data_IF_438407805970
#
_entry.id   IF_438407805970
#
_cell.length_a   1.000
_cell.length_b   1.000
_cell.length_c   1.000
_cell.angle_alpha   90.00
_cell.angle_beta   90.00
_cell.angle_gamma   90.00
#
_symmetry.space_group_name_H-M   'P 1'
#
loop_
_entity.id
_entity.type
_entity.pdbx_description
1 polymer ?
#
# COMPACT_ATOMS: atom_id res chain seq x y z
N UNK A 1 0.24 -15.83 6.45
CA UNK A 1 1.53 -16.11 7.12
C UNK A 1 2.01 -15.43 7.82
N UNK A 2 2.93 -15.56 8.50
CA UNK A 2 3.82 -14.42 9.56
C UNK A 2 4.95 -13.50 9.07
N UNK A 3 5.16 -12.70 8.66
CA UNK A 3 6.21 -11.50 7.73
C UNK A 3 7.07 -11.49 9.17
N UNK A 4 8.64 -11.04 8.94
CA UNK A 4 9.77 -10.60 9.95
C UNK A 4 9.08 -9.29 9.96
N UNK A 5 9.77 -8.54 11.18
CA UNK A 5 9.06 -7.34 11.94
C UNK A 5 10.54 -6.74 12.23
N UNK A 6 10.43 -5.41 11.74
CA UNK A 6 11.84 -4.42 12.15
C UNK A 6 11.72 -4.34 13.83
N UNK A 7 12.81 -4.04 14.46
CA UNK A 7 13.01 -4.20 15.90
C UNK A 7 12.11 -2.68 16.38
N UNK A 8 12.32 -1.37 15.26
CA UNK A 8 11.42 -0.07 15.71
C UNK A 8 9.92 -0.82 16.26
N UNK A 9 9.24 -2.25 15.39
CA UNK A 9 8.10 -2.55 15.50
C UNK A 9 7.95 -3.08 16.95
N UNK A 10 9.12 -4.40 17.00
CA UNK A 10 9.39 -4.85 18.19
C UNK A 10 9.50 -4.27 19.39
N UNK A 11 9.74 -2.71 19.52
CA UNK A 11 9.88 -1.84 20.50
C UNK A 11 8.56 -1.20 20.29
N UNK A 12 7.69 -0.59 19.32
CA UNK A 12 6.88 0.50 19.78
C UNK A 12 5.46 -0.40 19.89
N UNK A 13 5.64 -1.80 19.60
CA UNK A 13 4.68 -2.74 19.66
C UNK A 13 4.56 -3.68 20.59
N UNK A 14 3.39 -4.04 21.11
CA UNK A 14 3.72 -5.23 22.04
C UNK A 14 3.28 -6.74 21.60
N UNK A 15 3.87 -6.73 20.04
CA UNK A 15 3.74 -7.67 19.65
C UNK A 15 4.02 -9.63 19.70
N UNK A 16 5.08 -9.00 20.98
CA UNK A 16 5.72 -10.46 20.95
C UNK A 16 4.71 -11.13 22.60
N UNK A 17 3.51 -10.35 22.84
CA UNK A 17 2.59 -10.13 23.80
C UNK A 17 1.04 -10.21 23.05
N UNK A 18 1.30 -10.38 22.34
CA UNK A 18 -0.07 -10.14 21.10
C UNK A 18 -1.17 -11.58 20.91
N UNK A 19 0.13 -12.51 20.72
CA UNK A 19 -0.84 -13.69 20.44
C UNK A 19 -0.76 -14.68 21.90
N UNK A 20 -2.20 -15.22 22.11
CA UNK A 20 -2.50 -16.45 22.87
C UNK A 20 -3.24 -17.49 22.53
N UNK A 21 -2.88 -18.42 22.81
CA UNK A 21 -3.94 -19.37 22.76
C UNK A 21 -5.06 -19.57 23.21
N UNK A 22 -6.26 -20.06 22.02
CA UNK A 22 -7.65 -19.64 22.74
C UNK A 22 -8.60 -19.51 23.89
N UNK A 23 -7.96 -20.61 24.25
CA UNK A 23 -8.40 -20.76 25.73
C UNK A 23 -7.66 -20.62 26.91
N UNK A 24 -6.54 -20.05 26.84
CA UNK A 24 -5.05 -19.35 27.79
C UNK A 24 -4.71 -18.05 27.85
N UNK A 25 -4.78 -17.03 28.67
CA UNK A 25 -4.39 -15.29 29.12
C UNK A 25 -2.89 -16.00 28.59
N UNK A 26 -1.92 -17.18 28.62
CA UNK A 26 -0.82 -16.38 28.81
C UNK A 26 -0.33 -16.56 27.48
N UNK A 27 0.62 -15.65 26.65
CA UNK A 27 0.86 -15.17 25.50
C UNK A 27 1.81 -15.89 24.91
N UNK A 28 2.40 -16.13 24.13
CA UNK A 28 3.14 -16.23 22.58
C UNK A 28 3.87 -15.86 21.98
N UNK A 29 5.29 -15.68 21.96
CA UNK A 29 5.90 -14.63 21.21
C UNK A 29 6.48 -14.78 19.90
N UNK A 30 5.97 -13.66 18.96
CA UNK A 30 5.89 -13.52 18.09
C UNK A 30 6.24 -14.28 16.84
N UNK A 31 8.00 -14.68 17.59
CA UNK A 31 9.06 -15.50 17.00
C UNK A 31 8.83 -16.91 16.38
N UNK A 32 7.97 -17.16 17.31
CA UNK A 32 7.76 -18.78 17.37
C UNK A 32 6.58 -19.31 15.94
N UNK A 33 5.57 -17.95 15.28
CA UNK A 33 5.10 -18.20 14.56
C UNK A 33 5.60 -17.90 13.49
N UNK A 34 6.75 -17.41 13.19
CA UNK A 34 7.66 -16.98 11.63
C UNK A 34 8.08 -18.12 10.93
N UNK A 35 7.55 -17.70 9.42
CA UNK A 35 7.51 -19.29 8.79
C UNK A 35 6.46 -20.34 8.65
N UNK A 36 5.68 -19.78 9.82
CA UNK A 36 4.39 -21.02 9.99
C UNK A 36 3.23 -20.03 9.47
N UNK A 37 3.07 -21.12 8.32
CA UNK A 37 1.27 -21.29 7.70
C UNK A 37 0.69 -21.56 8.41
N UNK A 38 -0.67 -20.55 8.84
CA UNK A 38 -2.04 -20.12 9.42
C UNK A 38 -3.36 -20.72 8.49
N UNK A 39 -4.34 -20.67 8.69
CA UNK A 39 -5.38 -20.54 8.40
C UNK A 39 -6.70 -19.79 9.20
N UNK A 40 -7.09 -18.64 8.96
CA UNK A 40 -8.02 -17.71 8.89
C UNK A 40 -8.83 -18.64 10.06
N UNK A 41 -9.22 -18.70 10.75
CA UNK A 41 -10.82 -19.37 11.29
C UNK A 41 -11.84 -18.08 11.55
N UNK A 42 -11.53 -16.99 11.74
CA UNK A 42 -12.71 -15.50 11.86
C UNK A 42 -12.13 -15.16 13.22
N UNK A 43 -13.62 -14.38 13.76
CA UNK A 43 -13.44 -13.67 14.45
C UNK A 43 -14.02 -14.15 15.65
N UNK A 44 -13.49 -13.87 16.98
CA UNK A 44 -14.30 -14.14 18.36
C UNK A 44 -13.69 -13.45 19.39
N UNK A 45 -15.76 -13.08 19.50
CA UNK A 45 -15.98 -11.84 20.61
C UNK A 45 -15.55 -12.56 22.03
N UNK A 46 -15.36 -11.73 23.26
CA UNK A 46 -14.75 -11.91 24.24
C UNK A 46 -14.86 -10.71 25.37
N UNK A 47 -15.61 -10.67 26.12
CA UNK A 47 -15.08 -9.43 26.84
C UNK A 47 -15.20 -7.94 26.25
N UNK A 48 -16.28 -7.47 25.34
CA UNK A 48 -16.52 -6.30 24.63
C UNK A 48 -14.98 -6.21 23.41
N UNK A 49 -14.65 -7.08 23.64
CA UNK A 49 -13.23 -7.38 22.42
C UNK A 49 -13.12 -8.21 21.14
N UNK A 50 -12.98 -7.76 20.23
CA UNK A 50 -12.61 -8.71 19.34
C UNK A 50 -11.24 -9.42 19.12
N UNK A 51 -11.69 -10.85 18.75
CA UNK A 51 -10.26 -11.06 18.37
C UNK A 51 -10.39 -12.18 17.19
N UNK A 52 -9.11 -11.70 16.31
CA UNK A 52 -8.59 -12.15 15.30
C UNK A 52 -8.22 -14.12 16.20
N UNK A 53 -8.61 -14.92 15.29
CA UNK A 53 -8.84 -16.56 15.21
C UNK A 53 -7.58 -17.14 13.83
N UNK A 54 -6.76 -17.91 14.29
CA UNK A 54 -5.99 -18.24 13.67
C UNK A 54 -5.76 -19.88 13.84
N UNK A 55 -5.51 -20.63 13.23
CA UNK A 55 -5.06 -21.79 13.29
C UNK A 55 -3.84 -22.69 12.57
N UNK A 56 -3.13 -22.92 13.44
CA UNK A 56 -1.76 -24.12 12.63
C UNK A 56 -2.19 -24.94 13.22
N UNK A 57 -0.78 -25.77 12.04
CA UNK A 57 -0.55 -27.68 12.07
C UNK A 57 -1.00 -28.10 13.51
N UNK A 58 -1.78 -29.07 13.43
CA UNK A 58 -2.22 -30.02 14.70
C UNK A 58 -3.42 -29.33 14.83
N UNK A 59 -4.55 -28.84 14.42
CA UNK A 59 -5.18 -27.84 14.61
C UNK A 59 -4.97 -27.19 16.01
N UNK A 60 -3.86 -26.52 16.70
CA UNK A 60 -3.97 -25.67 17.26
C UNK A 60 -3.82 -24.17 17.19
N UNK A 61 -4.97 -23.45 17.98
CA UNK A 61 -5.66 -22.45 17.67
C UNK A 61 -5.03 -20.99 18.31
N UNK A 62 -4.67 -20.12 18.18
CA UNK A 62 -4.09 -18.98 18.64
C UNK A 62 -5.13 -17.49 18.57
N UNK A 63 -5.32 -16.91 19.37
CA UNK A 63 -6.08 -15.40 18.99
C UNK A 63 -5.14 -13.98 19.54
N UNK A 64 -5.00 -13.44 18.80
CA UNK A 64 -4.93 -11.75 18.77
C UNK A 64 -5.96 -10.97 18.79
N UNK A 65 -6.06 -9.93 20.04
CA UNK A 65 -7.12 -8.64 20.27
C UNK A 65 -6.75 -7.73 18.46
N UNK A 66 -7.84 -7.81 18.04
CA UNK A 66 -7.72 -6.44 16.97
C UNK A 66 -7.42 -5.22 17.14
N UNK A 67 -6.93 -3.90 16.32
CA UNK A 67 -7.14 -3.02 16.26
C UNK A 67 -8.13 -2.62 16.04
N UNK A 68 -9.07 -1.00 16.64
CA UNK A 68 -10.01 -0.43 16.34
C UNK A 68 -9.94 -0.15 14.71
N UNK A 69 -8.70 0.24 14.13
CA UNK A 69 -8.72 0.00 12.59
C UNK A 69 -8.97 -1.35 12.04
N UNK A 70 -8.15 -2.39 12.20
CA UNK A 70 -8.61 -3.71 12.24
C UNK A 70 -10.13 -4.28 11.88
N UNK A 71 -11.17 -3.87 13.10
CA UNK A 71 -12.42 -3.97 13.01
C UNK A 71 -13.13 -3.09 11.56
N UNK A 72 -12.82 -1.68 12.25
CA UNK A 72 -13.23 -1.00 11.01
C UNK A 72 -13.30 -1.77 9.58
N UNK A 73 -12.06 -1.83 9.08
CA UNK A 73 -11.52 -2.07 7.77
C UNK A 73 -11.93 -3.88 7.16
N UNK A 74 -12.25 -4.44 8.86
CA UNK A 74 -12.08 -5.81 8.10
C UNK A 74 -10.94 -6.15 7.82
N UNK A 75 -9.78 -6.02 8.27
CA UNK A 75 -8.09 -6.29 7.39
C UNK A 75 -7.51 -6.77 9.13
N UNK A 76 -6.44 -7.83 8.25
CA UNK A 76 -5.22 -9.10 8.58
C UNK A 76 -4.30 -7.62 9.45
N UNK A 77 -3.78 -8.22 10.37
CA UNK A 77 -2.97 -7.68 11.20
C UNK A 77 -1.66 -7.47 10.15
N UNK A 78 -1.13 -5.59 9.78
CA UNK A 78 0.12 -5.69 9.16
C UNK A 78 1.10 -6.30 9.20
N UNK A 79 1.29 -7.35 9.97
CA UNK A 79 2.83 -8.44 9.76
C UNK A 79 1.82 -9.54 9.68
N UNK A 80 0.99 -9.72 9.19
CA UNK A 80 0.60 -10.91 8.67
C UNK A 80 0.51 -10.96 6.63
N UNK A 81 0.30 -11.73 5.78
CA UNK A 81 -0.16 -11.76 4.88
C UNK A 81 -0.68 -13.05 3.88
N UNK A 82 -1.77 -12.97 3.12
CA UNK A 82 -2.05 -14.08 2.40
C UNK A 82 -1.32 -14.41 1.70
N UNK A 83 -1.34 -15.78 2.03
CA UNK A 83 -0.12 -16.72 0.54
C UNK A 83 -0.93 -16.74 -0.84
N UNK A 84 -1.58 -16.25 -1.22
CA UNK A 84 -2.41 -15.88 -2.63
C UNK A 84 -1.55 -14.19 -2.60
N UNK A 85 -1.75 -13.62 -2.16
CA UNK A 85 -0.70 -12.24 -2.18
C UNK A 85 0.55 -12.25 -2.51
N UNK A 86 1.37 -13.45 -1.90
CA UNK A 86 2.67 -13.39 -1.73
C UNK A 86 2.85 -14.25 -3.12
N UNK A 87 1.84 -14.97 -3.62
CA UNK A 87 1.88 -15.43 -4.84
C UNK A 87 1.56 -14.30 -6.21
N UNK A 88 1.06 -13.66 -6.25
CA UNK A 88 0.87 -12.62 -6.74
C UNK A 88 1.85 -11.69 -7.04
N UNK A 89 2.36 -11.49 -5.55
CA UNK A 89 4.01 -10.74 -6.00
C UNK A 89 4.88 -11.22 -6.16
N UNK A 90 5.35 -12.64 -6.07
CA UNK A 90 6.20 -13.36 -7.07
C UNK A 90 5.67 -13.80 -8.35
N UNK A 91 4.67 -14.01 -8.93
CA UNK A 91 4.52 -13.77 -10.84
C UNK A 91 5.06 -12.63 -10.90
N UNK A 92 5.52 -11.64 -9.98
CA UNK A 92 6.09 -10.19 -11.00
C UNK A 92 7.58 -10.40 -11.21
N UNK A 93 7.96 -11.59 -10.74
CA UNK A 93 9.48 -12.08 -11.10
C UNK A 93 9.64 -11.20 -12.35
N UNK A 94 10.62 -10.97 -13.20
CA UNK A 94 10.82 -10.58 -14.38
C UNK A 94 10.52 -9.28 -15.00
N UNK A 95 8.87 -8.74 -14.52
CA UNK A 95 8.28 -8.39 -14.60
C UNK A 95 8.85 -6.61 -14.71
N UNK A 96 8.80 -5.85 -16.33
CA UNK A 96 9.30 -4.49 -15.41
C UNK A 96 8.08 -3.22 -15.11
N UNK A 97 8.51 -2.91 -14.21
CA UNK A 97 7.75 -1.70 -13.17
C UNK A 97 8.23 -0.31 -12.79
N UNK A 98 7.61 0.59 -13.29
CA UNK A 98 7.48 2.61 -13.38
C UNK A 98 7.51 2.81 -11.94
N UNK A 99 9.00 2.85 -11.03
CA UNK A 99 8.47 3.48 -9.46
C UNK A 99 7.67 4.63 -9.43
N UNK A 100 6.99 4.45 -8.59
CA UNK A 100 6.07 6.65 -8.19
C UNK A 100 6.85 7.04 -7.07
N UNK A 101 6.94 6.11 -6.10
CA UNK A 101 7.23 6.73 -4.54
C UNK A 101 8.80 6.50 -4.38
N UNK A 102 10.13 6.78 -3.85
CA UNK A 102 11.29 6.28 -3.93
C UNK A 102 11.45 7.46 -2.92
N UNK A 103 11.14 7.85 -2.25
CA UNK A 103 11.42 9.20 -0.72
C UNK A 103 10.66 8.40 0.42
N UNK A 104 9.60 7.79 0.18
CA UNK A 104 9.50 7.37 1.23
C UNK A 104 9.62 6.10 2.09
N UNK A 105 10.24 6.02 2.99
CA UNK A 105 10.93 4.92 3.23
C UNK A 105 9.69 3.75 3.76
N UNK A 106 9.08 4.01 4.04
CA UNK A 106 7.54 2.90 4.57
C UNK A 106 7.24 2.27 3.35
N UNK A 107 7.81 2.87 2.21
CA UNK A 107 7.11 2.16 0.98
C UNK A 107 8.16 1.88 -0.03
N UNK A 108 9.50 2.39 0.11
CA UNK A 108 10.64 2.03 -0.66
C UNK A 108 11.84 2.41 -0.10
N UNK A 109 12.81 1.10 -0.36
CA UNK A 109 14.25 1.22 0.36
C UNK A 109 14.98 1.08 -1.19
N UNK A 110 16.30 2.06 -0.91
CA UNK A 110 17.59 2.00 -1.67
C UNK A 110 18.44 0.70 -1.10
N UNK A 111 19.58 0.05 -1.11
CA UNK A 111 20.73 -0.23 -1.20
C UNK A 111 21.94 0.42 -1.79
N UNK A 112 21.29 1.45 -2.93
CA UNK A 112 22.72 1.77 -3.46
C UNK A 112 22.59 3.61 -2.98
N UNK A 113 23.92 4.22 -2.44
CA UNK A 113 23.93 5.43 -2.73
C UNK A 113 23.63 6.42 -3.79
N UNK A 114 23.18 5.94 -5.07
CA UNK A 114 22.88 6.27 -6.03
C UNK A 114 21.30 6.89 -6.10
N UNK A 115 20.30 7.55 -5.98
CA UNK A 115 18.48 8.08 -5.79
C UNK A 115 18.42 7.45 -6.88
N UNK A 116 17.39 6.37 -6.94
CA UNK A 116 16.21 6.18 -7.86
C UNK A 116 15.11 7.17 -8.32
N UNK A 117 14.74 7.37 -9.54
CA UNK A 117 14.08 8.52 -9.91
C UNK A 117 12.22 7.84 -9.81
N UNK A 118 11.13 8.74 -9.45
CA UNK A 118 10.31 8.68 -9.85
C UNK A 118 10.16 8.21 -11.54
N UNK A 119 8.88 7.40 -11.27
CA UNK A 119 8.94 6.57 -12.78
C UNK A 119 10.20 6.45 -13.40
N UNK A 120 11.41 6.05 -12.70
CA UNK A 120 12.38 4.94 -13.41
C UNK A 120 11.77 3.88 -13.39
N UNK A 121 12.40 3.48 -14.90
CA UNK A 121 12.03 1.51 -15.07
C UNK A 121 12.58 0.43 -14.47
N UNK A 122 12.43 -0.56 -13.92
CA UNK A 122 13.35 -1.45 -12.82
C UNK A 122 12.84 -2.95 -13.01
N UNK A 123 13.46 -3.32 -12.81
CA UNK A 123 13.17 -5.31 -13.17
C UNK A 123 12.60 -5.30 -11.62
N UNK A 124 11.64 -6.42 -11.38
CA UNK A 124 11.53 -7.33 -10.13
C UNK A 124 12.43 -8.20 -10.34
N UNK A 125 13.11 -8.72 -9.56
CA UNK A 125 14.32 -9.71 -9.23
C UNK A 125 13.56 -10.78 -7.72
N UNK A 126 13.44 -10.06 -6.93
CA UNK A 126 12.48 -11.35 -6.24
C UNK A 126 11.51 -10.63 -5.25
N UNK A 127 11.22 -11.21 -4.23
CA UNK A 127 9.71 -10.43 -3.12
C UNK A 127 10.39 -10.98 -1.66
N UNK A 128 10.29 -10.80 -1.16
CA UNK A 128 10.84 -10.36 0.39
C UNK A 128 9.57 -9.82 1.18
N UNK A 129 9.59 -10.94 2.60
CA UNK A 129 8.73 -10.54 3.64
C UNK A 129 8.88 -9.79 4.56
N UNK A 130 8.66 -8.74 4.62
CA UNK A 130 8.98 -7.45 6.40
C UNK A 130 7.97 -6.44 6.60
N UNK A 131 8.29 -6.34 7.75
CA UNK A 131 7.43 -4.84 8.02
C UNK A 131 8.31 -4.37 8.77
N UNK A 132 8.47 -2.61 8.66
CA UNK A 132 8.55 -1.92 9.21
C UNK A 132 8.15 -0.63 9.64
N UNK A 133 6.78 -0.50 9.41
CA UNK A 133 5.88 0.84 9.52
C UNK A 133 4.43 0.11 10.02
N UNK A 134 3.77 0.85 10.31
CA UNK A 134 2.06 0.08 11.28
C UNK A 134 1.17 0.49 9.96
N UNK A 135 1.42 1.01 8.93
CA UNK A 135 0.08 1.25 7.91
C UNK A 135 0.15 0.04 6.80
N UNK A 136 1.18 -0.37 6.35
CA UNK A 136 1.13 -1.63 5.20
C UNK A 136 1.14 -2.60 5.04
N UNK A 137 1.00 -3.67 4.20
CA UNK A 137 1.27 -5.05 4.10
C UNK A 137 2.53 -5.68 4.17
N UNK A 138 3.31 -6.69 4.62
CA UNK A 138 4.46 -6.81 4.83
C UNK A 138 5.26 -7.43 3.35
N UNK A 139 4.51 -7.23 2.31
CA UNK A 139 5.14 -7.43 1.06
C UNK A 139 6.26 -6.67 0.50
N UNK A 140 7.31 -6.93 0.10
CA UNK A 140 7.68 -6.04 -0.80
C UNK A 140 8.66 -6.55 -2.06
N UNK A 141 9.02 -5.64 -3.02
CA UNK A 141 9.26 -6.81 -4.40
C UNK A 141 10.61 -6.24 -4.40
N UNK A 142 11.48 -7.07 -4.41
CA UNK A 142 13.03 -6.50 -4.30
C UNK A 142 13.16 -6.37 -6.07
N UNK A 143 13.83 -5.01 -6.39
CA UNK A 143 14.06 -4.60 -7.55
C UNK A 143 15.26 -4.07 -8.24
N UNK A 144 15.92 -4.55 -9.08
CA UNK A 144 16.99 -3.89 -10.15
C UNK A 144 17.02 -2.86 -11.16
N UNK A 145 17.72 -2.12 -11.08
CA UNK A 145 17.57 -0.94 -12.12
C UNK A 145 18.55 -1.37 -13.57
N UNK A 146 18.38 -0.69 -14.13
CA UNK A 146 19.51 -0.94 -15.75
C UNK A 146 20.82 -0.82 -15.83
N UNK A 147 21.33 -0.14 -14.17
CA UNK A 147 22.84 0.23 -14.22
C UNK A 147 22.93 -1.12 -12.65
N UNK A 148 22.36 -1.94 -12.43
CA UNK A 148 22.57 -3.08 -11.59
C UNK A 148 22.58 -2.82 -9.97
N UNK A 149 21.28 -1.45 -9.65
CA UNK A 149 21.36 -1.15 -8.31
C UNK A 149 19.90 -1.64 -7.83
N UNK A 150 20.13 -1.70 -6.75
CA UNK A 150 19.35 -2.59 -5.86
C UNK A 150 18.46 -1.94 -4.92
N UNK A 151 17.24 -2.52 -5.12
CA UNK A 151 16.13 -1.47 -3.53
C UNK A 151 15.01 -2.61 -3.50
N UNK A 152 13.92 -1.92 -2.71
CA UNK A 152 12.71 -2.56 -2.85
C UNK A 152 11.90 -1.77 -2.49
N UNK A 153 10.66 -1.87 -3.49
CA UNK A 153 9.42 -1.24 -3.31
C UNK A 153 8.11 -1.77 -2.30
N UNK A 154 7.02 -1.64 -1.87
CA UNK A 154 5.94 -2.63 -1.37
C UNK A 154 5.30 -2.76 -2.37
N UNK A 155 4.69 -3.94 -2.17
CA UNK A 155 4.12 -4.67 -3.26
C UNK A 155 2.70 -3.78 -3.24
N UNK A 156 1.89 -3.39 -4.14
CA UNK A 156 0.43 -2.64 -4.41
C UNK A 156 -0.32 -3.33 -4.01
N UNK A 157 -0.52 -4.47 -3.97
CA UNK A 157 -1.85 -5.14 -3.94
C UNK A 157 -2.43 -5.24 -4.98
N UNK A 158 -3.93 -4.87 -4.62
CA UNK A 158 -5.32 -4.51 -5.81
C UNK A 158 -4.48 -3.02 -6.15
N UNK A 159 -5.44 -2.40 -7.27
CA UNK A 159 -4.94 -1.34 -7.81
C UNK A 159 -5.60 -0.09 -6.25
N UNK A 160 -4.92 0.47 -5.87
CA UNK A 160 -5.53 1.77 -5.33
C UNK A 160 -5.80 2.50 -5.73
N UNK A 161 -7.05 3.41 -5.28
CA UNK A 161 -7.70 4.55 -6.24
C UNK A 161 -8.40 5.13 -5.32
N UNK A 162 -7.89 5.30 -3.57
CA UNK A 162 -8.61 5.80 -3.06
C UNK A 162 -7.41 6.13 -1.86
N UNK A 163 -7.51 7.04 -1.36
CA UNK A 163 -6.69 7.78 -0.27
C UNK A 163 -5.33 6.86 0.13
N UNK A 164 -4.51 6.05 -1.11
CA UNK A 164 -3.13 5.38 -1.13
C UNK A 164 -2.84 5.76 -2.28
N UNK A 165 -1.17 5.72 -2.23
CA UNK A 165 -1.13 5.42 -4.02
C UNK A 165 -0.08 4.47 -3.95
N UNK A 166 -0.27 3.97 -5.30
CA UNK A 166 0.54 3.21 -5.84
C UNK A 166 1.70 3.31 -5.60
N UNK A 167 2.72 2.60 -5.25
CA UNK A 167 4.22 2.40 -5.24
C UNK A 167 4.65 2.50 -6.70
N UNK A 168 4.26 2.11 -7.51
CA UNK A 168 4.79 1.39 -8.83
C UNK A 168 3.40 1.43 -9.99
N UNK A 169 3.56 1.28 -11.31
CA UNK A 169 2.75 1.22 -12.31
C UNK A 169 3.63 0.20 -12.98
N UNK A 170 2.92 -0.67 -13.70
CA UNK A 170 3.03 -1.98 -14.28
C UNK A 170 3.32 -1.30 -15.98
N UNK A 171 2.36 -0.33 -16.50
CA UNK A 171 2.62 0.26 -17.42
C UNK A 171 3.20 1.13 -17.52
N UNK A 172 4.27 1.57 -18.51
CA UNK A 172 4.67 3.21 -18.38
C UNK A 172 3.58 4.60 -18.03
N UNK A 173 3.63 5.19 -17.34
CA UNK A 173 2.83 5.73 -16.86
C UNK A 173 3.05 7.24 -17.80
N UNK A 174 3.86 7.93 -18.27
CA UNK A 174 4.25 8.69 -18.92
C UNK A 174 4.13 8.42 -20.96
N UNK A 175 2.87 7.61 -21.53
CA UNK A 175 2.86 7.97 -22.47
C UNK A 175 3.30 8.86 -23.78
N UNK A 176 4.42 8.66 -24.89
CA UNK A 176 4.83 9.70 -25.61
C UNK A 176 3.75 10.84 -26.12
N UNK A 177 2.17 10.25 -26.55
CA UNK A 177 1.34 11.03 -27.20
C UNK A 177 0.89 12.31 -26.32
N UNK A 178 1.26 12.11 -24.98
CA UNK A 178 1.12 13.43 -24.45
C UNK A 178 1.67 14.49 -24.49
N UNK A 179 2.78 14.63 -25.17
CA UNK A 179 3.76 15.89 -25.33
C UNK A 179 4.48 15.62 -24.33
N UNK A 180 5.55 16.70 -25.06
CA UNK A 180 6.92 17.03 -24.04
C UNK A 180 6.51 17.72 -22.53
N UNK A 181 5.80 18.70 -22.62
CA UNK A 181 5.47 19.48 -21.86
C UNK A 181 4.43 19.15 -20.69
N UNK A 182 3.35 18.00 -21.17
CA UNK A 182 2.37 17.57 -19.96
C UNK A 182 2.72 16.43 -19.39
N UNK A 183 3.96 15.73 -20.21
CA UNK A 183 4.95 14.74 -19.31
C UNK A 183 5.92 15.09 -18.03
N UNK A 184 6.42 16.60 -18.42
CA UNK A 184 7.67 17.33 -18.01
C UNK A 184 6.20 17.71 -16.76
N UNK A 185 5.39 18.10 -16.97
CA UNK A 185 4.67 18.54 -15.70
C UNK A 185 4.36 17.12 -14.87
N UNK A 186 3.66 16.54 -15.41
CA UNK A 186 3.59 15.69 -14.66
C UNK A 186 4.05 14.45 -13.80
N UNK A 187 5.56 14.04 -14.29
CA UNK A 187 6.81 13.91 -13.78
C UNK A 187 6.83 15.13 -12.20
N UNK A 188 6.41 15.99 -12.31
CA UNK A 188 7.33 17.41 -11.89
C UNK A 188 5.77 17.23 -10.37
N UNK A 189 4.97 16.74 -10.53
CA UNK A 189 3.55 16.73 -9.68
C UNK A 189 2.78 18.28 -10.12
N UNK A 190 3.20 18.67 -11.31
CA UNK A 190 2.02 19.43 -11.75
C UNK A 190 0.61 18.72 -11.89
N UNK A 191 -0.04 20.17 -11.88
CA UNK A 191 -1.63 20.55 -12.61
C UNK A 191 -1.72 21.42 -13.55
N UNK A 192 -2.86 21.31 -14.64
CA UNK A 192 -2.88 22.00 -15.49
C UNK A 192 -4.36 22.06 -15.88
N UNK A 193 -5.43 22.97 -16.37
CA UNK A 193 -6.64 23.05 -16.83
C UNK A 193 -6.81 22.03 -17.93
N UNK A 194 -8.18 21.17 -18.38
CA UNK A 194 -7.78 20.13 -19.20
C UNK A 194 -7.34 18.79 -18.88
N UNK A 195 -6.58 18.71 -18.21
CA UNK A 195 -5.54 17.57 -18.01
C UNK A 195 -6.91 15.92 -17.51
N UNK A 196 -6.46 15.19 -18.21
CA UNK A 196 -7.77 14.07 -17.76
C UNK A 196 -7.06 13.51 -16.17
N UNK A 197 -8.06 12.98 -15.44
CA UNK A 197 -8.28 12.13 -14.67
C UNK A 197 -6.92 11.58 -14.41
N UNK A 198 -6.85 10.89 -15.63
CA UNK A 198 -5.02 9.94 -15.47
C UNK A 198 -3.96 10.15 -15.11
N UNK A 199 -3.91 11.22 -16.04
CA UNK A 199 -2.98 12.55 -15.95
C UNK A 199 -2.52 13.03 -14.30
N UNK A 200 -3.63 13.31 -13.68
CA UNK A 200 -4.14 14.00 -13.12
C UNK A 200 -3.74 12.83 -11.26
N UNK A 201 -4.10 11.67 -11.51
CA UNK A 201 -3.69 10.64 -10.89
C UNK A 201 -2.35 10.14 -11.02
N UNK A 202 -1.61 10.37 -11.86
CA UNK A 202 -0.61 9.95 -11.94
C UNK A 202 0.86 10.96 -11.60
N UNK A 203 -0.06 12.43 -11.55
CA UNK A 203 0.78 13.02 -11.12
C UNK A 203 0.93 13.73 -9.59
N UNK A 204 -0.80 13.63 -9.09
CA UNK A 204 -0.55 14.44 -7.83
C UNK A 204 -1.31 12.62 -7.07
N UNK A 205 -1.14 11.48 -7.73
CA UNK A 205 -1.54 10.57 -7.05
C UNK A 205 -3.13 10.23 -6.76
N UNK A 206 -3.74 9.40 -5.94
CA UNK A 206 -5.51 8.99 -6.03
C UNK A 206 -5.59 10.10 -4.36
N UNK A 207 -6.71 10.76 -4.75
CA UNK A 207 -7.49 11.29 -3.39
C UNK A 207 -7.94 10.98 -2.60
N UNK A 208 -7.83 11.42 -1.36
CA UNK A 208 -8.78 11.04 -0.01
C UNK A 208 -10.35 10.62 -0.49
N UNK A 209 -10.70 11.62 -1.04
CA UNK A 209 -12.63 11.38 -1.35
C UNK A 209 -12.73 11.88 -2.76
N UNK A 210 -13.62 11.23 -2.90
CA UNK A 210 -14.54 11.18 -4.33
C UNK A 210 -15.96 11.07 -4.47
N UNK A 211 -16.41 12.51 -5.02
CA UNK A 211 -17.63 12.92 -5.00
C UNK A 211 -17.94 12.63 -6.49
N UNK A 212 -19.49 12.18 -7.05
CA UNK A 212 -19.62 12.07 -8.75
C UNK A 212 -21.33 12.54 -8.19
N UNK A 213 -21.07 13.67 -9.35
CA UNK A 213 -22.64 14.37 -9.72
C UNK A 213 -22.86 14.34 -10.91
N UNK A 214 -24.02 14.06 -11.29
CA UNK A 214 -24.58 13.57 -12.47
C UNK A 214 -26.15 14.39 -12.56
N UNK A 215 -26.47 15.19 -13.01
CA UNK A 215 -27.23 16.15 -13.34
C UNK A 215 -27.98 16.53 -14.91
N UNK A 216 -29.47 16.91 -14.87
CA UNK A 216 -29.56 17.06 -16.38
C UNK A 216 -28.45 18.43 -16.97
N UNK A 217 -27.65 19.03 -16.22
CA UNK A 217 -26.85 19.76 -16.99
C UNK A 217 -25.51 19.34 -17.10
N UNK A 218 -25.36 17.89 -16.71
CA UNK A 218 -23.46 17.68 -17.07
C UNK A 218 -23.49 16.38 -15.77
N UNK A 219 -21.98 15.93 -16.56
CA UNK A 219 -21.57 14.79 -15.16
C UNK A 219 -19.93 15.71 -14.81
N UNK A 220 -20.16 15.78 -13.68
CA UNK A 220 -19.08 16.65 -12.84
C UNK A 220 -18.61 15.24 -11.84
N UNK A 221 -17.37 15.36 -11.33
CA UNK A 221 -16.67 15.00 -10.39
C UNK A 221 -16.19 15.49 -9.83
N UNK A 222 -15.53 15.80 -8.20
CA UNK A 222 -14.77 16.73 -7.21
C UNK A 222 -13.77 15.47 -6.92
N UNK A 223 -12.69 15.72 -6.58
CA UNK A 223 -11.59 14.94 -5.79
C UNK A 223 -10.89 15.75 -4.97
N UNK A 224 -10.48 15.39 -3.46
CA UNK A 224 -10.11 15.99 -2.76
C UNK A 224 -9.05 15.57 -1.73
N UNK A 225 -8.29 16.33 -1.73
CA UNK A 225 -6.52 15.94 -1.44
C UNK A 225 -6.58 16.62 0.20
N UNK A 226 -5.94 15.72 0.79
CA UNK A 226 -5.37 16.51 2.23
C UNK A 226 -6.64 16.02 3.44
N UNK A 227 -6.06 16.32 4.69
CA UNK A 227 -6.57 15.72 5.82
C UNK A 227 -7.64 16.66 6.49
N UNK A 228 -7.70 16.34 7.18
CA UNK A 228 -8.48 17.73 8.62
C UNK A 228 -7.78 18.16 9.27
N UNK A 229 -6.50 18.40 9.35
CA UNK A 229 -5.46 19.38 9.98
C UNK A 229 -4.52 19.77 8.94
N UNK A 230 -4.50 19.43 7.74
CA UNK A 230 -4.25 20.49 6.64
C UNK A 230 -4.90 21.49 5.62
N UNK A 231 -4.41 21.86 4.68
CA UNK A 231 -5.17 22.69 3.38
C UNK A 231 -5.85 21.46 2.95
N UNK A 232 -6.73 21.61 2.28
CA UNK A 232 -7.73 20.84 1.31
C UNK A 232 -7.43 21.43 0.29
N UNK A 233 -7.00 20.58 -0.76
CA UNK A 233 -6.49 20.55 -2.64
C UNK A 233 -8.44 20.18 -2.86
N UNK A 234 -9.10 20.97 -3.66
CA UNK A 234 -10.30 20.32 -4.65
C UNK A 234 -9.74 20.26 -5.50
N UNK A 235 -9.69 19.46 -6.62
CA UNK A 235 -10.20 18.94 -8.08
C UNK A 235 -11.17 18.77 -8.70
N UNK A 236 -11.99 19.64 -9.50
CA UNK A 236 -13.17 19.59 -9.97
C UNK A 236 -13.04 19.23 -11.26
N UNK A 237 -13.55 18.55 -12.17
CA UNK A 237 -13.45 17.21 -13.36
C UNK A 237 -15.00 17.72 -13.96
N UNK A 238 -14.87 18.41 -15.17
CA UNK A 238 -16.31 18.11 -16.45
C UNK A 238 -15.72 17.79 -17.38
N UNK A 239 -16.40 17.00 -18.07
CA UNK A 239 -16.55 16.51 -19.24
C UNK A 239 -15.33 15.50 -19.44
N UNK A 240 -14.93 15.03 -18.39
CA UNK A 240 -13.64 14.48 -18.42
C UNK A 240 -12.30 15.00 -18.02
N UNK A 241 -12.56 16.28 -18.47
CA UNK A 241 -11.06 17.03 -18.05
C UNK A 241 -11.11 17.68 -16.68
N UNK A 242 -9.97 18.30 -16.22
CA UNK A 242 -9.69 19.08 -14.73
C UNK A 242 -10.25 20.60 -15.19
N UNK A 243 -11.36 20.74 -14.54
CA UNK A 243 -11.88 22.30 -14.45
C UNK A 243 -11.28 23.31 -14.09
N UNK A 244 -11.21 22.90 -12.86
CA UNK A 244 -10.77 24.21 -11.49
C UNK A 244 -10.36 23.28 -10.46
N UNK A 245 -9.56 24.25 -9.95
CA UNK A 245 -8.51 23.73 -8.72
C UNK A 245 -8.78 24.87 -7.51
N UNK A 246 -9.08 24.38 -6.50
CA UNK A 246 -9.32 24.90 -5.37
C UNK A 246 -8.40 24.94 -4.43
N UNK A 247 -7.60 25.85 -3.52
CA UNK A 247 -6.75 25.36 -3.02
C UNK A 247 -7.05 26.02 -1.36
#
# INVERSE_FOLDING_TARGET
MFADVSDQILKKTNINRSWSPLNRKRTRSYYKFQKSKATVVGDYLFDDSKYLVIELKHKKKYKRKKSPLEEKYTTLPNHLYLLSDYKNAKAMFGIDIWLNNVVDISSFFSYSEKLFKRFEKVKVVDVHTYQNDDKDWPLWLIIESKDGQRGNVRYNGAKKTLGRQNYYFIEDPLPKNWGRDTIALVRNGGLEINMSKKQVRISQGNPDIINNTSSRHGIGQQWIYGDSLGGKTYLYFEYGGLSFIQD
#
